data_IF_882425232472
#
_entry.id   IF_882425232472
#
_cell.length_a   1.000
_cell.length_b   1.000
_cell.length_c   1.000
_cell.angle_alpha   90.00
_cell.angle_beta   90.00
_cell.angle_gamma   90.00
#
_symmetry.space_group_name_H-M   'P 1'
#
loop_
_entity.id
_entity.type
_entity.pdbx_description
1 polymer ?
#
# COMPACT_ATOMS: atom_id res chain seq x y z
N UNK A 1 9.78 35.22 -24.27
CA UNK A 1 11.12 34.99 -23.95
C UNK A 1 11.74 33.31 -23.71
N UNK A 2 11.51 33.35 -23.04
CA UNK A 2 11.08 31.58 -22.39
C UNK A 2 10.55 30.57 -23.37
N UNK A 3 9.15 30.95 -23.00
CA UNK A 3 8.50 30.30 -24.31
C UNK A 3 8.41 30.04 -25.50
N UNK A 4 8.86 31.21 -25.79
CA UNK A 4 8.63 30.73 -27.52
C UNK A 4 10.23 30.61 -27.90
N UNK A 5 10.75 30.04 -27.17
CA UNK A 5 12.43 29.88 -27.49
C UNK A 5 12.02 28.07 -27.62
N UNK A 6 11.09 27.73 -26.25
CA UNK A 6 10.50 26.29 -25.78
C UNK A 6 9.77 25.90 -27.49
N UNK A 7 8.47 27.13 -27.77
CA UNK A 7 8.05 26.45 -29.12
C UNK A 7 8.53 26.15 -30.01
N UNK A 8 9.78 27.10 -30.52
CA UNK A 8 10.46 26.70 -31.72
C UNK A 8 11.42 25.79 -31.53
N UNK A 9 11.88 25.12 -30.45
CA UNK A 9 12.44 24.12 -30.09
C UNK A 9 11.69 22.86 -30.70
N UNK A 10 10.18 22.89 -29.41
CA UNK A 10 9.05 21.74 -29.79
C UNK A 10 9.05 21.68 -31.35
N UNK A 11 8.90 22.57 -32.29
CA UNK A 11 8.24 22.54 -33.42
C UNK A 11 10.06 22.05 -34.13
N UNK A 12 10.95 22.44 -34.23
CA UNK A 12 11.36 21.75 -35.22
C UNK A 12 11.94 20.04 -34.77
N UNK A 13 11.99 19.90 -33.21
CA UNK A 13 11.77 18.41 -32.66
C UNK A 13 10.49 17.64 -33.86
N UNK A 14 9.48 18.66 -33.69
CA UNK A 14 8.04 17.82 -34.61
C UNK A 14 8.96 17.61 -35.86
N UNK A 15 9.16 18.49 -36.86
CA UNK A 15 9.48 18.22 -38.07
C UNK A 15 10.62 17.51 -37.98
N UNK A 16 11.51 16.97 -37.53
CA UNK A 16 12.69 16.55 -37.41
C UNK A 16 12.28 14.92 -37.19
N UNK A 17 11.85 14.91 -35.49
CA UNK A 17 11.32 13.48 -35.23
C UNK A 17 9.84 13.05 -35.23
N UNK A 18 9.02 13.40 -35.47
CA UNK A 18 7.53 13.64 -35.53
C UNK A 18 6.65 13.47 -34.08
N UNK A 19 7.79 13.51 -32.93
CA UNK A 19 7.31 13.75 -32.02
C UNK A 19 8.22 14.82 -30.76
N UNK A 20 7.29 15.34 -29.68
CA UNK A 20 7.42 16.42 -29.16
C UNK A 20 7.45 15.47 -27.52
N UNK A 21 8.42 15.97 -26.54
CA UNK A 21 7.84 16.53 -24.80
C UNK A 21 7.14 17.59 -24.72
N UNK A 22 5.78 17.20 -24.25
CA UNK A 22 4.81 18.12 -23.84
C UNK A 22 3.50 18.48 -24.97
N UNK A 23 3.45 17.65 -25.29
CA UNK A 23 2.27 17.50 -26.36
C UNK A 23 0.91 18.40 -25.85
N UNK A 24 0.78 18.54 -24.70
CA UNK A 24 -0.18 19.31 -23.90
C UNK A 24 -0.33 20.38 -24.41
N UNK A 25 0.63 20.96 -24.83
CA UNK A 25 0.49 22.14 -25.87
C UNK A 25 0.03 22.14 -26.79
N UNK A 26 -0.05 21.29 -27.61
CA UNK A 26 -0.40 21.29 -29.40
C UNK A 26 -1.58 20.41 -29.27
N UNK A 27 -1.92 19.48 -28.54
CA UNK A 27 -2.94 18.11 -28.62
C UNK A 27 -4.34 18.24 -29.32
N UNK A 28 -4.49 19.63 -28.91
CA UNK A 28 -6.19 20.58 -29.76
C UNK A 28 -5.89 20.78 -31.29
N UNK A 29 -4.39 21.02 -31.28
CA UNK A 29 -4.56 21.56 -32.91
C UNK A 29 -4.09 20.13 -33.94
N UNK A 30 -3.49 19.04 -32.97
CA UNK A 30 -3.77 17.56 -33.83
C UNK A 30 -4.94 16.97 -33.76
N UNK A 31 -5.69 17.01 -32.78
CA UNK A 31 -6.56 16.30 -32.92
C UNK A 31 -7.67 17.51 -34.21
N UNK A 32 -7.57 18.43 -33.98
CA UNK A 32 -8.80 19.64 -35.05
C UNK A 32 -10.01 19.92 -34.20
N UNK A 33 -9.67 20.11 -33.19
CA UNK A 33 -10.65 20.30 -31.73
C UNK A 33 -10.63 21.46 -31.70
N UNK A 34 -12.17 22.45 -31.51
CA UNK A 34 -12.33 23.79 -30.71
C UNK A 34 -12.08 23.52 -29.22
N UNK A 35 -11.25 24.89 -28.89
CA UNK A 35 -11.20 25.20 -27.39
C UNK A 35 -12.69 24.70 -26.55
N UNK A 36 -12.43 24.19 -25.56
CA UNK A 36 -13.31 24.11 -24.82
C UNK A 36 -13.67 22.52 -24.60
N UNK A 37 -13.59 22.00 -26.10
CA UNK A 37 -14.14 20.51 -27.16
C UNK A 37 -13.48 19.43 -25.85
N UNK A 38 -14.02 18.58 -25.56
CA UNK A 38 -13.88 16.67 -24.77
C UNK A 38 -12.47 16.55 -24.91
N UNK A 39 -11.88 16.28 -24.61
CA UNK A 39 -10.37 15.37 -25.48
C UNK A 39 -10.76 14.20 -25.91
N UNK A 40 -10.12 13.73 -27.13
CA UNK A 40 -10.04 11.80 -27.05
C UNK A 40 -9.19 11.40 -25.87
N UNK A 41 -10.26 10.22 -25.72
CA UNK A 41 -9.41 9.42 -24.98
C UNK A 41 -9.36 7.66 -24.43
N UNK A 42 -9.16 7.14 -23.96
CA UNK A 42 -9.16 5.74 -24.21
C UNK A 42 -10.52 5.14 -23.99
N UNK A 43 -11.40 6.12 -23.52
CA UNK A 43 -13.21 5.18 -23.58
C UNK A 43 -13.34 5.99 -25.17
N UNK A 44 -12.85 6.70 -26.04
CA UNK A 44 -13.42 7.09 -27.17
C UNK A 44 -12.62 6.39 -28.36
N UNK A 45 -11.45 5.34 -28.13
CA UNK A 45 -11.18 4.30 -28.66
C UNK A 45 -12.41 2.94 -28.50
N UNK A 46 -12.61 2.52 -26.98
CA UNK A 46 -13.65 1.40 -26.73
C UNK A 46 -14.63 1.73 -27.50
N UNK A 47 -15.84 3.56 -27.69
CA UNK A 47 -16.56 3.35 -28.77
C UNK A 47 -16.67 3.07 -29.76
N UNK A 48 -15.54 3.85 -30.70
CA UNK A 48 -15.42 3.76 -31.98
C UNK A 48 -15.03 1.95 -32.32
N UNK A 49 -14.17 1.60 -31.18
CA UNK A 49 -14.14 -0.33 -31.75
C UNK A 49 -15.32 -0.55 -30.87
N UNK A 50 -16.27 -0.57 -30.20
CA UNK A 50 -17.72 -1.22 -30.54
C UNK A 50 -18.70 -1.07 -31.20
N UNK A 51 -18.24 0.38 -32.02
CA UNK A 51 -19.39 0.84 -33.19
C UNK A 51 -18.82 -0.18 -34.51
N UNK A 52 -17.49 0.16 -34.37
CA UNK A 52 -17.27 -0.51 -35.92
C UNK A 52 -17.77 -1.96 -35.92
N UNK A 53 -17.38 -2.86 -34.63
CA UNK A 53 -17.05 -4.59 -34.82
C UNK A 53 -18.57 -5.01 -33.63
N UNK A 54 -19.57 -4.64 -33.28
CA UNK A 54 -20.17 -4.69 -31.80
C UNK A 54 -21.75 -3.70 -32.58
N UNK A 55 -22.63 -3.55 -31.43
CA UNK A 55 -23.72 -2.84 -31.50
C UNK A 55 -23.59 -1.40 -31.24
N UNK A 56 -22.49 -0.51 -31.24
CA UNK A 56 -22.03 0.89 -30.46
C UNK A 56 -22.36 0.73 -29.12
N UNK A 57 -21.94 -0.39 -28.13
CA UNK A 57 -22.68 -0.10 -26.53
C UNK A 57 -21.47 -0.82 -26.14
N UNK A 58 -20.78 -0.64 -24.99
CA UNK A 58 -19.40 -1.55 -24.50
C UNK A 58 -20.04 -1.31 -22.68
N UNK A 59 -19.53 -2.14 -21.70
CA UNK A 59 -19.71 -2.27 -20.70
C UNK A 59 -18.54 -1.79 -19.56
N UNK A 60 -18.48 -0.69 -18.88
CA UNK A 60 -17.84 0.08 -18.01
C UNK A 60 -18.20 -0.43 -16.74
N UNK A 61 -17.37 -1.21 -16.49
CA UNK A 61 -16.82 -1.54 -14.89
C UNK A 61 -15.78 -0.68 -13.72
N UNK A 62 -16.32 0.19 -13.28
CA UNK A 62 -15.63 0.96 -12.24
C UNK A 62 -15.29 0.53 -10.91
N UNK A 63 -14.17 -0.19 -10.66
CA UNK A 63 -13.85 -0.71 -9.52
C UNK A 63 -13.63 0.30 -8.48
N UNK A 64 -13.59 -0.37 -6.94
CA UNK A 64 -13.33 0.62 -5.94
C UNK A 64 -13.95 2.10 -6.11
N UNK A 65 -15.43 1.82 -6.81
CA UNK A 65 -16.60 2.92 -7.51
C UNK A 65 -16.61 4.58 -6.69
N UNK A 66 -16.31 3.82 -5.10
CA UNK A 66 -16.34 4.61 -4.20
C UNK A 66 -15.23 5.88 -4.21
N UNK A 67 -14.21 5.63 -4.61
CA UNK A 67 -12.81 6.86 -4.34
C UNK A 67 -13.32 7.05 -6.23
N UNK A 68 -13.58 5.96 -6.99
CA UNK A 68 -12.67 6.60 -8.40
C UNK A 68 -13.65 7.39 -8.73
N UNK A 69 -14.83 7.45 -8.88
CA UNK A 69 -16.00 8.40 -9.27
C UNK A 69 -15.86 9.79 -8.57
N UNK A 70 -14.94 9.58 -7.21
CA UNK A 70 -14.89 10.89 -6.96
C UNK A 70 -13.44 11.25 -6.71
N UNK A 71 -12.95 10.98 -7.53
CA UNK A 71 -11.71 11.21 -8.00
C UNK A 71 -11.56 11.76 -9.92
N UNK A 72 -12.59 11.19 -10.52
CA UNK A 72 -12.79 11.62 -12.17
C UNK A 72 -13.17 12.92 -11.79
N UNK A 73 -14.44 12.41 -10.43
CA UNK A 73 -15.16 14.35 -10.38
C UNK A 73 -13.51 15.68 -9.87
N UNK A 74 -12.77 14.98 -9.38
CA UNK A 74 -11.73 16.24 -8.93
C UNK A 74 -10.99 16.50 -10.32
N UNK A 75 -10.56 15.31 -10.99
CA UNK A 75 -9.35 15.44 -11.80
C UNK A 75 -9.14 16.76 -12.77
N UNK A 76 -10.38 17.07 -13.13
CA UNK A 76 -10.57 17.98 -13.90
C UNK A 76 -10.04 19.48 -13.30
N UNK A 77 -10.74 20.07 -12.02
CA UNK A 77 -10.43 21.06 -11.45
C UNK A 77 -8.83 21.31 -10.91
N UNK A 78 -8.49 20.33 -10.45
CA UNK A 78 -7.42 19.80 -10.45
C UNK A 78 -6.46 20.29 -11.32
N UNK A 79 -6.31 19.99 -12.69
CA UNK A 79 -5.22 20.37 -13.47
C UNK A 79 -5.74 21.29 -13.96
N UNK A 80 -6.88 21.93 -14.09
CA UNK A 80 -7.01 23.32 -14.68
C UNK A 80 -6.17 24.43 -13.81
N UNK A 81 -6.58 24.25 -12.29
CA UNK A 81 -5.62 24.95 -11.33
C UNK A 81 -4.15 24.71 -11.61
N UNK A 82 -3.59 23.48 -11.71
CA UNK A 82 -2.52 23.67 -12.26
C UNK A 82 -1.70 24.32 -12.86
N UNK A 83 -2.52 24.41 -14.28
CA UNK A 83 -2.18 25.05 -15.44
C UNK A 83 -2.41 26.39 -15.82
N UNK A 84 -3.56 26.62 -15.27
CA UNK A 84 -3.44 28.30 -15.20
C UNK A 84 -2.38 28.90 -14.96
N UNK A 85 -1.75 28.33 -13.33
CA UNK A 85 -0.39 28.26 -12.91
C UNK A 85 0.71 28.64 -14.08
N UNK A 86 0.68 27.56 -14.68
CA UNK A 86 1.68 27.46 -15.49
C UNK A 86 1.93 28.29 -16.74
N UNK A 87 0.54 28.60 -17.15
CA UNK A 87 0.38 29.53 -17.86
C UNK A 87 0.50 30.69 -17.92
N UNK A 88 0.16 31.11 -16.73
CA UNK A 88 0.44 32.48 -16.34
C UNK A 88 1.82 33.05 -16.19
N UNK A 89 2.86 32.09 -15.21
CA UNK A 89 4.57 32.04 -15.01
C UNK A 89 4.52 31.51 -16.74
N UNK A 90 4.30 31.95 -17.66
CA UNK A 90 4.80 31.92 -18.91
C UNK A 90 5.20 30.01 -19.43
N UNK A 91 5.18 28.97 -18.31
CA UNK A 91 5.63 27.86 -18.57
C UNK A 91 5.31 27.02 -19.92
N UNK A 92 3.75 27.42 -19.98
CA UNK A 92 3.09 26.42 -21.29
C UNK A 92 1.77 27.50 -21.65
N UNK A 93 1.69 27.12 -22.72
CA UNK A 93 0.32 27.69 -24.05
C UNK A 93 -1.18 27.76 -23.32
N UNK A 94 -1.65 28.68 -24.34
CA UNK A 94 -3.11 28.68 -23.20
C UNK A 94 -3.81 27.39 -23.77
N UNK A 95 -3.44 26.93 -24.97
CA UNK A 95 -3.75 25.50 -25.59
C UNK A 95 -3.61 24.30 -25.16
N UNK A 96 -2.60 24.49 -23.70
CA UNK A 96 -2.26 23.30 -22.85
C UNK A 96 -3.86 22.87 -21.77
N UNK A 97 -4.91 24.29 -21.45
CA UNK A 97 -6.07 23.58 -20.96
C UNK A 97 -6.96 22.59 -21.67
N UNK A 98 -6.75 23.00 -22.47
CA UNK A 98 -7.88 22.03 -23.66
C UNK A 98 -6.91 20.33 -23.86
N UNK A 99 -6.19 20.16 -23.61
CA UNK A 99 -5.19 18.63 -22.70
C UNK A 99 -5.73 18.39 -21.62
N UNK A 100 -6.86 18.13 -21.04
CA UNK A 100 -7.26 18.23 -20.00
C UNK A 100 -7.89 16.41 -19.63
N UNK A 101 -8.06 16.31 -18.34
CA UNK A 101 -9.29 15.07 -18.02
C UNK A 101 -10.56 15.40 -18.12
N UNK A 102 -11.61 14.73 -18.87
CA UNK A 102 -12.92 14.70 -18.85
C UNK A 102 -13.24 15.32 -17.52
N UNK A 103 -14.13 16.09 -17.85
CA UNK A 103 -15.22 16.54 -16.89
C UNK A 103 -16.26 15.44 -16.67
N UNK A 104 -16.65 15.03 -15.15
CA UNK A 104 -17.46 14.28 -14.40
C UNK A 104 -18.69 13.63 -15.88
N UNK A 105 -19.45 15.11 -15.66
CA UNK A 105 -20.40 15.10 -16.94
C UNK A 105 -20.53 14.34 -18.17
N UNK A 106 -19.03 14.59 -19.00
CA UNK A 106 -18.56 14.14 -20.15
C UNK A 106 -18.13 12.81 -19.90
N UNK A 107 -17.76 12.29 -18.64
CA UNK A 107 -17.33 10.95 -18.53
C UNK A 107 -18.34 9.97 -18.44
N UNK A 108 -19.62 10.65 -17.88
CA UNK A 108 -20.63 9.71 -17.93
C UNK A 108 -21.46 9.87 -18.88
N UNK A 109 -21.65 10.90 -19.76
CA UNK A 109 -22.08 11.06 -21.07
C UNK A 109 -21.62 9.76 -22.00
N UNK A 110 -20.05 9.62 -22.03
CA UNK A 110 -19.23 8.97 -22.81
C UNK A 110 -19.41 7.08 -22.60
N UNK A 111 -20.21 7.30 -21.11
CA UNK A 111 -20.08 5.32 -20.61
C UNK A 111 -21.60 5.19 -20.80
N UNK A 112 -21.83 4.50 -21.62
CA UNK A 112 -23.50 4.23 -22.02
C UNK A 112 -23.83 3.37 -20.76
N UNK A 113 -23.23 2.43 -20.28
CA UNK A 113 -23.31 1.13 -19.60
C UNK A 113 -22.45 0.83 -18.45
N UNK A 114 -23.10 1.14 -17.27
CA UNK A 114 -22.01 1.27 -15.95
C UNK A 114 -22.16 0.31 -15.03
N UNK A 115 -21.67 -0.53 -14.25
CA UNK A 115 -21.46 -1.16 -13.34
C UNK A 115 -20.38 -0.87 -12.08
N UNK A 116 -20.86 -0.44 -10.87
CA UNK A 116 -19.95 0.23 -9.70
C UNK A 116 -19.59 -1.24 -8.73
N UNK A 117 -18.49 -1.18 -8.96
CA UNK A 117 -17.74 -2.45 -7.95
C UNK A 117 -16.86 -1.79 -6.42
N UNK A 118 -17.74 -1.84 -5.73
CA UNK A 118 -17.09 -1.32 -4.27
C UNK A 118 -17.88 -2.55 -3.21
N UNK A 119 -16.70 -2.43 -1.92
CA UNK A 119 -16.72 -3.34 -0.88
C UNK A 119 -17.21 -2.29 0.45
N UNK A 120 -17.55 -1.09 -0.04
CA UNK A 120 -17.76 0.05 1.04
C UNK A 120 -18.67 1.23 -0.33
N UNK A 121 -19.46 0.63 -1.13
CA UNK A 121 -20.58 1.78 -1.85
C UNK A 121 -20.63 2.96 -1.06
N UNK A 122 -20.89 4.41 -1.29
CA UNK A 122 -21.52 5.19 -1.12
C UNK A 122 -23.23 5.59 -2.08
N UNK A 123 -23.55 6.49 -0.81
CA UNK A 123 -25.05 6.98 -1.07
C UNK A 123 -25.74 7.38 -2.93
N UNK A 124 -23.85 8.22 -3.10
CA UNK A 124 -24.18 8.53 -4.58
C UNK A 124 -24.63 7.53 -5.86
N UNK A 125 -23.36 6.31 -5.50
CA UNK A 125 -23.14 4.79 -6.31
C UNK A 125 -24.63 4.31 -6.18
N UNK A 126 -24.77 4.13 -5.01
CA UNK A 126 -26.56 3.74 -4.81
C UNK A 126 -27.57 4.77 -5.15
N UNK A 127 -27.91 5.62 -5.63
CA UNK A 127 -28.60 6.61 -6.42
C UNK A 127 -28.46 6.37 -7.63
N UNK A 128 -26.99 6.61 -8.55
CA UNK A 128 -26.72 6.22 -9.67
C UNK A 128 -27.48 5.10 -10.50
N UNK A 129 -27.25 4.06 -9.19
CA UNK A 129 -28.20 2.71 -9.91
C UNK A 129 -29.04 2.51 -9.05
N UNK A 130 -29.42 3.52 -9.42
CA UNK A 130 -31.35 3.59 -8.72
C UNK A 130 -31.91 2.13 -7.61
N UNK A 131 -31.05 2.83 -6.85
CA UNK A 131 -30.99 2.04 -5.36
C UNK A 131 -30.55 0.58 -6.17
N UNK A 132 -30.52 0.02 -6.77
CA UNK A 132 -30.25 -1.52 -6.92
C UNK A 132 -28.96 -1.71 -6.78
N UNK A 133 -29.18 -2.02 -5.37
CA UNK A 133 -27.63 -3.10 -4.55
C UNK A 133 -27.38 -4.72 -5.11
N UNK A 134 -26.42 -5.17 -5.41
CA UNK A 134 -26.28 -6.93 -5.75
C UNK A 134 -25.38 -7.02 -4.95
N UNK A 135 -25.36 -7.81 -3.82
CA UNK A 135 -24.67 -8.07 -2.66
C UNK A 135 -23.60 -9.60 -3.50
N UNK A 136 -22.80 -9.77 -3.20
CA UNK A 136 -21.31 -10.49 -3.47
C UNK A 136 -20.50 -10.90 -2.04
N UNK A 137 -21.59 -11.33 -1.07
CA UNK A 137 -20.82 -11.53 0.10
C UNK A 137 -19.88 -12.88 0.41
N UNK A 138 -20.51 -13.71 -0.67
CA UNK A 138 -19.94 -15.43 0.10
C UNK A 138 -18.58 -15.74 -1.04
N UNK A 139 -17.64 -16.05 -0.32
CA UNK A 139 -16.57 -16.15 -0.33
C UNK A 139 -16.79 -18.23 -0.48
N UNK A 140 -15.90 -18.69 -1.54
CA UNK A 140 -16.02 -20.28 -2.01
C UNK A 140 -15.65 -20.87 -0.82
N UNK A 141 -14.38 -20.39 -0.83
CA UNK A 141 -13.28 -20.58 0.45
C UNK A 141 -13.52 -20.58 1.73
N UNK A 142 -14.81 -20.47 2.19
CA UNK A 142 -15.47 -20.56 3.08
C UNK A 142 -15.12 -19.06 4.79
N UNK A 143 -13.93 -18.50 4.09
CA UNK A 143 -13.07 -17.11 4.86
C UNK A 143 -14.20 -16.54 5.68
N UNK A 144 -14.39 -16.04 6.46
CA UNK A 144 -14.61 -15.02 7.07
C UNK A 144 -14.34 -13.90 7.47
N UNK A 145 -15.44 -12.72 7.70
CA UNK A 145 -14.56 -11.55 8.04
C UNK A 145 -13.59 -11.86 9.31
N UNK A 146 -13.07 -10.74 9.01
CA UNK A 146 -12.12 -10.74 10.46
C UNK A 146 -13.12 -10.90 12.36
N UNK A 147 -13.07 -11.36 13.07
CA UNK A 147 -13.09 -11.41 14.61
C UNK A 147 -12.68 -9.57 15.19
N UNK A 148 -13.59 -8.69 15.97
CA UNK A 148 -13.38 -7.44 16.06
C UNK A 148 -13.12 -7.58 17.52
N UNK A 149 -12.24 -6.60 18.39
CA UNK A 149 -11.69 -6.50 19.53
C UNK A 149 -11.91 -5.34 19.94
N UNK A 150 -12.41 -4.19 20.77
CA UNK A 150 -12.62 -2.85 21.40
C UNK A 150 -11.47 -3.34 22.55
N UNK A 151 -10.32 -2.35 22.48
CA UNK A 151 -9.28 -2.22 24.05
C UNK A 151 -8.90 -0.99 24.17
N UNK A 152 -8.50 -0.85 25.32
CA UNK A 152 -8.16 0.74 25.37
C UNK A 152 -7.34 1.59 24.70
N UNK A 153 -7.25 2.99 25.18
CA UNK A 153 -6.05 3.52 24.18
C UNK A 153 -4.86 3.38 25.59
N UNK A 154 -5.34 3.51 26.51
CA UNK A 154 -4.18 3.15 27.60
C UNK A 154 -3.20 2.03 27.57
N UNK A 155 -1.84 2.12 27.61
CA UNK A 155 -1.10 1.14 27.31
C UNK A 155 -1.59 0.04 25.69
N UNK A 156 -1.91 0.99 24.83
CA UNK A 156 -2.28 0.18 23.26
C UNK A 156 -0.91 -0.48 22.83
N UNK A 157 0.06 0.20 22.95
CA UNK A 157 1.33 -0.16 22.42
C UNK A 157 2.16 -1.01 23.65
N UNK A 158 1.85 -1.28 24.62
CA UNK A 158 1.88 -2.21 25.69
C UNK A 158 1.32 -3.79 25.27
N UNK A 159 0.21 -3.39 24.95
CA UNK A 159 -1.00 -4.78 24.14
C UNK A 159 -0.46 -5.22 23.04
N UNK A 160 -0.33 -4.42 22.05
CA UNK A 160 0.34 -4.32 20.88
C UNK A 160 1.20 -5.42 20.86
N UNK A 161 2.02 -4.80 21.48
CA UNK A 161 3.83 -5.89 21.54
C UNK A 161 3.53 -6.88 22.23
N UNK A 162 2.75 -7.29 22.83
CA UNK A 162 2.08 -9.00 23.22
C UNK A 162 1.59 -9.24 22.32
N UNK A 163 0.52 -8.86 21.89
CA UNK A 163 -0.21 -9.89 20.27
C UNK A 163 0.92 -9.84 19.11
N UNK A 164 1.40 -9.12 19.05
CA UNK A 164 2.79 -9.03 18.06
C UNK A 164 3.41 -10.16 18.24
N UNK A 165 4.27 -10.41 19.42
CA UNK A 165 4.83 -11.56 19.57
C UNK A 165 4.16 -12.69 19.36
N UNK A 166 2.85 -13.21 20.01
CA UNK A 166 2.26 -13.76 19.99
C UNK A 166 2.16 -14.16 18.53
N UNK A 167 1.59 -13.82 17.79
CA UNK A 167 1.39 -13.57 16.64
C UNK A 167 2.51 -14.77 15.60
N UNK A 168 3.69 -13.52 16.00
CA UNK A 168 5.07 -14.00 15.63
C UNK A 168 5.28 -15.86 15.54
N UNK A 169 5.30 -15.94 16.97
CA UNK A 169 5.36 -17.26 17.44
C UNK A 169 5.17 -18.63 16.71
N UNK A 170 3.83 -18.16 16.12
CA UNK A 170 3.04 -18.70 15.18
C UNK A 170 3.42 -19.06 13.50
N UNK A 171 4.31 -17.86 13.45
CA UNK A 171 4.45 -17.83 12.21
C UNK A 171 3.45 -16.77 11.27
N UNK A 172 2.48 -15.98 11.93
CA UNK A 172 1.48 -14.93 11.57
C UNK A 172 2.24 -13.98 11.51
N UNK A 173 1.20 -12.91 10.46
CA UNK A 173 1.97 -11.37 10.32
C UNK A 173 0.77 -10.61 10.80
N UNK A 174 1.38 -9.20 11.01
CA UNK A 174 0.22 -8.33 11.66
C UNK A 174 0.76 -7.12 11.12
N UNK A 175 -0.58 -6.24 10.73
CA UNK A 175 -0.67 -4.95 10.10
C UNK A 175 -1.39 -3.91 10.99
N UNK A 176 -0.29 -3.03 11.54
CA UNK A 176 -0.52 -1.75 12.42
C UNK A 176 -0.85 -0.63 11.32
N UNK A 177 -2.03 0.31 12.03
CA UNK A 177 -2.32 1.53 10.99
C UNK A 177 -2.36 2.63 12.17
N UNK A 178 -1.74 3.85 11.71
CA UNK A 178 -1.31 4.83 12.99
C UNK A 178 -2.37 6.12 12.63
N UNK A 179 -2.00 7.55 13.02
CA UNK A 179 -2.81 8.37 12.36
C UNK A 179 -2.17 9.11 11.58
N UNK A 180 -0.60 8.96 11.72
CA UNK A 180 0.45 9.87 11.22
C UNK A 180 1.66 9.21 10.86
N UNK A 181 2.38 9.93 10.43
CA UNK A 181 4.03 9.25 9.21
C UNK A 181 4.85 9.37 10.61
N UNK A 182 5.00 10.31 11.37
CA UNK A 182 5.75 10.47 12.51
C UNK A 182 5.56 9.70 13.56
N UNK A 183 4.35 9.10 14.34
CA UNK A 183 4.04 7.88 14.89
C UNK A 183 4.24 6.69 14.48
N UNK A 184 3.87 6.58 13.09
CA UNK A 184 4.69 5.02 12.33
C UNK A 184 5.80 4.76 12.35
N UNK A 185 7.29 6.20 12.68
CA UNK A 185 8.21 5.67 12.47
C UNK A 185 8.60 5.33 13.79
N UNK A 186 7.85 6.21 14.50
CA UNK A 186 8.24 6.39 16.12
C UNK A 186 7.90 4.87 16.72
N UNK A 187 6.66 4.33 16.45
CA UNK A 187 6.46 2.76 16.82
C UNK A 187 7.37 2.00 16.21
N UNK A 188 7.86 1.97 14.70
CA UNK A 188 8.17 1.03 14.28
C UNK A 188 10.16 0.63 14.84
N UNK A 189 10.36 2.05 14.97
CA UNK A 189 11.59 2.50 16.02
C UNK A 189 11.41 1.73 17.19
N UNK A 190 10.46 1.97 18.30
CA UNK A 190 10.09 1.44 19.18
C UNK A 190 10.24 -0.57 19.36
N UNK A 191 9.43 -0.62 18.19
CA UNK A 191 9.37 -1.98 17.94
C UNK A 191 10.25 -2.96 17.23
N UNK A 192 11.53 -2.26 17.25
CA UNK A 192 12.70 -2.61 16.77
C UNK A 192 13.72 -3.57 17.97
N UNK A 193 13.49 -2.36 18.96
CA UNK A 193 14.28 -2.00 19.95
C UNK A 193 14.41 -2.81 20.66
N UNK A 194 14.44 -4.05 21.04
CA UNK A 194 15.01 -5.08 22.20
C UNK A 194 14.75 -4.99 23.64
N UNK A 195 15.69 -4.16 23.85
CA UNK A 195 15.59 -3.61 25.25
C UNK A 195 14.56 -2.55 25.66
N UNK A 196 13.65 -2.14 24.91
CA UNK A 196 12.34 -1.64 25.46
C UNK A 196 11.35 -2.52 25.42
N UNK A 197 11.07 -3.63 24.60
CA UNK A 197 10.82 -4.98 24.94
C UNK A 197 10.32 -5.36 25.79
N UNK A 198 11.82 -5.85 25.65
CA UNK A 198 11.93 -6.44 27.05
C UNK A 198 11.36 -5.92 28.51
N UNK A 199 11.87 -4.54 28.73
CA UNK A 199 11.11 -3.80 29.72
C UNK A 199 9.90 -3.58 29.80
N UNK A 200 9.14 -3.73 28.84
CA UNK A 200 7.79 -3.62 28.26
C UNK A 200 7.40 -5.02 29.18
N UNK A 201 7.56 -5.96 28.52
CA UNK A 201 7.40 -7.53 28.63
C UNK A 201 7.53 -7.71 30.18
N UNK A 202 8.12 -7.37 30.88
CA UNK A 202 8.69 -7.68 32.49
C UNK A 202 7.91 -6.91 33.32
N UNK A 203 6.88 -5.67 32.88
CA UNK A 203 6.01 -4.93 33.19
C UNK A 203 4.96 -5.73 32.98
N UNK A 204 4.58 -5.76 31.67
CA UNK A 204 3.30 -6.47 31.68
C UNK A 204 2.90 -7.60 32.27
N UNK A 205 4.19 -8.59 32.67
CA UNK A 205 4.24 -9.92 33.49
C UNK A 205 3.99 -9.58 34.69
N UNK A 206 4.27 -8.67 35.17
CA UNK A 206 4.19 -8.18 36.86
C UNK A 206 2.87 -7.96 36.82
N UNK A 207 2.14 -6.96 35.86
CA UNK A 207 0.94 -6.11 36.03
C UNK A 207 -0.24 -7.32 36.18
N UNK A 208 0.16 -8.51 34.92
CA UNK A 208 -0.72 -9.74 35.40
C UNK A 208 -0.62 -10.39 36.29
N UNK A 209 0.40 -10.58 36.54
CA UNK A 209 0.62 -11.04 38.49
C UNK A 209 0.34 -10.19 39.54
N UNK A 210 0.24 -9.33 39.62
CA UNK A 210 -0.55 -8.56 40.64
C UNK A 210 -1.98 -8.37 40.28
N UNK A 211 -2.57 -8.25 38.98
CA UNK A 211 -3.69 -8.48 38.73
C UNK A 211 -4.60 -10.51 39.28
N UNK A 212 -3.73 -11.26 38.54
CA UNK A 212 -3.85 -12.99 39.22
C UNK A 212 -4.33 -12.74 40.71
N UNK A 213 -2.70 -11.99 41.71
CA UNK A 213 -2.98 -11.84 42.78
C UNK A 213 -4.41 -11.33 43.56
N UNK A 214 -4.77 -10.04 42.97
CA UNK A 214 -6.12 -8.91 43.19
C UNK A 214 -7.32 -10.27 42.88
N UNK A 215 -7.52 -11.22 42.13
CA UNK A 215 -8.54 -11.39 41.34
C UNK A 215 -9.01 -12.87 42.32
N UNK A 216 -7.62 -13.62 42.74
CA UNK A 216 -7.64 -14.34 44.10
C UNK A 216 -7.77 -14.32 45.28
N UNK A 217 -7.69 -12.39 45.76
CA UNK A 217 -7.69 -12.00 46.69
C UNK A 217 -9.02 -11.57 46.89
N UNK A 218 -9.41 -10.90 46.08
CA UNK A 218 -11.31 -10.48 45.80
C UNK A 218 -12.30 -10.40 44.48
N UNK A 219 -13.14 -11.17 44.69
CA UNK A 219 -13.90 -11.77 43.93
C UNK A 219 -14.77 -10.87 43.34
N UNK A 220 -15.18 -9.94 43.95
CA UNK A 220 -15.79 -8.21 43.97
C UNK A 220 -14.95 -7.25 42.94
N UNK A 221 -13.82 -7.02 43.30
CA UNK A 221 -12.85 -6.55 42.16
C UNK A 221 -12.64 -6.70 41.33
N UNK A 222 -12.62 -8.07 41.37
CA UNK A 222 -12.56 -8.99 39.60
C UNK A 222 -12.96 -8.60 38.58
N UNK A 223 -14.97 -9.11 38.98
CA UNK A 223 -15.96 -8.28 38.33
C UNK A 223 -16.16 -7.02 38.21
N UNK A 224 -15.71 -6.16 38.90
CA UNK A 224 -15.78 -4.73 39.02
C UNK A 224 -14.69 -4.13 37.56
N UNK A 225 -13.59 -4.69 37.73
CA UNK A 225 -12.58 -4.68 36.54
C UNK A 225 -12.88 -5.48 35.02
N UNK A 226 -13.12 -6.78 35.22
CA UNK A 226 -14.12 -7.64 33.99
C UNK A 226 -15.29 -6.41 33.24
N UNK A 227 -15.38 -5.52 34.40
CA UNK A 227 -16.85 -5.11 33.87
C UNK A 227 -16.51 -4.13 33.15
N UNK A 228 -15.09 -2.90 33.62
CA UNK A 228 -15.03 -1.98 32.87
C UNK A 228 -14.01 -1.78 32.17
N UNK A 229 -13.39 -2.87 31.97
CA UNK A 229 -12.54 -3.23 30.03
C UNK A 229 -13.41 -3.95 29.23
N UNK A 230 -14.34 -4.55 29.16
CA UNK A 230 -15.26 -4.35 27.94
C UNK A 230 -16.25 -2.89 27.88
N UNK A 231 -15.79 -1.93 26.91
CA UNK A 231 -16.80 -1.30 26.04
C UNK A 231 -17.97 -1.60 25.67
N UNK A 232 -19.33 -1.32 25.98
CA UNK A 232 -20.31 -1.85 26.25
C UNK A 232 -20.61 -2.13 24.77
N UNK A 233 -20.30 -3.19 24.34
CA UNK A 233 -20.82 -3.90 23.04
C UNK A 233 -22.56 -4.39 23.60
N UNK A 234 -22.86 -4.62 24.51
CA UNK A 234 -24.05 -4.87 24.64
C UNK A 234 -25.00 -4.07 24.15
N UNK A 235 -24.64 -2.48 24.18
CA UNK A 235 -25.41 -1.71 23.63
C UNK A 235 -25.75 -1.46 21.78
N UNK A 236 -25.17 -2.55 21.23
CA UNK A 236 -25.21 -2.95 19.84
C UNK A 236 -25.86 -3.55 20.20
N UNK A 237 -26.98 -3.37 19.22
CA UNK A 237 -27.95 -4.59 19.08
C UNK A 237 -27.09 -5.80 18.18
N UNK A 238 -26.32 -6.17 18.59
CA UNK A 238 -25.43 -7.19 17.93
C UNK A 238 -26.03 -8.75 17.80
N UNK A 239 -26.89 -9.35 16.98
CA UNK A 239 -27.23 -11.06 17.08
C UNK A 239 -26.59 -11.82 17.72
N UNK A 240 -26.45 -12.57 18.19
CA UNK A 240 -25.99 -13.72 19.24
C UNK A 240 -25.46 -14.55 17.84
N UNK A 241 -23.63 -14.33 18.36
CA UNK A 241 -22.61 -14.82 17.80
C UNK A 241 -22.37 -16.75 17.62
N UNK A 242 -22.67 -17.14 16.89
CA UNK A 242 -22.98 -19.08 17.24
C UNK A 242 -21.23 -19.18 17.57
N UNK A 243 -21.05 -19.20 19.01
CA UNK A 243 -20.01 -19.36 19.47
C UNK A 243 -19.64 -21.51 19.41
N UNK A 244 -20.18 -21.94 18.54
CA UNK A 244 -20.37 -23.67 18.66
C UNK A 244 -19.71 -23.13 16.82
N UNK A 245 -19.36 -22.28 15.98
CA UNK A 245 -18.68 -22.99 14.67
C UNK A 245 -16.92 -22.44 15.50
N UNK A 246 -16.62 -21.00 16.36
CA UNK A 246 -15.46 -21.31 16.81
C UNK A 246 -14.54 -22.18 17.83
N UNK A 247 -15.97 -22.85 18.79
CA UNK A 247 -15.12 -24.13 18.87
C UNK A 247 -14.46 -24.81 18.75
N UNK A 248 -14.72 -25.29 17.26
CA UNK A 248 -14.55 -26.15 16.44
C UNK A 248 -13.08 -25.73 15.36
N UNK A 249 -12.82 -24.25 15.09
CA UNK A 249 -11.99 -24.16 14.47
C UNK A 249 -10.76 -24.14 15.68
N UNK A 250 -11.08 -23.60 16.99
CA UNK A 250 -9.85 -23.15 18.81
C UNK A 250 -9.00 -24.50 18.28
N UNK A 251 -10.36 -25.80 18.37
CA UNK A 251 -9.24 -27.44 18.56
C UNK A 251 -8.53 -27.82 17.27
N UNK A 252 -8.04 -27.14 16.08
CA UNK A 252 -7.57 -27.26 15.09
C UNK A 252 -6.48 -26.80 15.26
N UNK A 253 -5.80 -25.23 15.45
CA UNK A 253 -4.52 -24.56 15.81
C UNK A 253 -4.25 -24.17 16.72
N UNK A 254 -2.90 -23.76 17.05
CA UNK A 254 -2.36 -23.28 17.90
C UNK A 254 -2.52 -22.19 18.04
N UNK A 255 -3.55 -21.37 19.08
CA UNK A 255 -4.35 -20.17 18.64
C UNK A 255 -3.14 -19.45 19.68
N UNK A 256 -3.05 -18.25 18.72
CA UNK A 256 -2.21 -16.89 19.80
C UNK A 256 -2.14 -17.07 21.07
N UNK A 257 -3.43 -17.46 21.74
CA UNK A 257 -3.80 -17.61 23.37
C UNK A 257 -3.05 -18.45 23.85
N UNK A 258 -2.50 -19.42 23.41
CA UNK A 258 -1.73 -20.65 23.60
C UNK A 258 -0.31 -20.73 23.43
N UNK A 259 0.02 -19.30 23.23
CA UNK A 259 1.34 -18.66 23.41
C UNK A 259 2.43 -18.46 24.77
N UNK A 260 3.37 -18.99 24.80
CA UNK A 260 4.22 -19.04 26.22
C UNK A 260 5.29 -17.56 25.64
N UNK A 261 4.95 -16.97 26.69
CA UNK A 261 5.75 -15.31 26.46
C UNK A 261 7.27 -15.73 27.44
N UNK A 262 7.33 -16.87 27.57
CA UNK A 262 8.67 -16.87 28.52
C UNK A 262 10.32 -16.71 27.47
N UNK A 263 9.95 -17.39 26.23
CA UNK A 263 10.73 -17.08 24.95
C UNK A 263 10.72 -16.18 24.29
N UNK A 264 11.09 -14.90 24.13
CA UNK A 264 10.83 -14.29 23.30
C UNK A 264 11.43 -13.71 22.09
N UNK A 265 10.70 -13.79 20.93
CA UNK A 265 10.85 -14.07 19.75
C UNK A 265 10.76 -12.76 19.33
N UNK A 266 11.79 -11.66 19.04
CA UNK A 266 12.10 -10.34 18.71
C UNK A 266 11.20 -9.93 17.24
N UNK A 267 10.16 -9.29 17.19
CA UNK A 267 9.56 -8.93 16.24
C UNK A 267 10.52 -8.14 15.18
N UNK A 268 10.43 -8.56 13.60
CA UNK A 268 11.33 -7.45 13.05
C UNK A 268 9.87 -6.37 12.58
N UNK A 269 10.09 -5.52 12.41
CA UNK A 269 9.23 -4.30 12.14
C UNK A 269 9.61 -3.36 10.84
N UNK A 270 8.55 -2.89 9.69
CA UNK A 270 8.82 -2.62 8.63
C UNK A 270 8.02 -1.18 8.92
N UNK A 271 7.74 0.01 8.04
CA UNK A 271 6.65 0.57 8.11
C UNK A 271 6.49 1.26 6.26
N UNK A 272 5.56 1.95 6.06
CA UNK A 272 5.12 2.01 4.81
C UNK A 272 4.40 3.77 5.05
N UNK A 273 4.77 4.58 3.90
CA UNK A 273 4.21 5.90 3.88
C UNK A 273 4.06 6.62 2.43
N UNK A 274 3.59 7.48 1.63
CA UNK A 274 3.29 7.58 0.73
C UNK A 274 4.60 7.88 -0.20
N UNK A 275 6.15 8.24 0.99
CA UNK A 275 7.55 8.78 0.19
C UNK A 275 8.29 7.72 -0.23
N UNK A 276 7.84 6.53 0.19
CA UNK A 276 7.91 4.72 -0.47
C UNK A 276 8.12 5.10 -2.27
N UNK A 277 9.31 4.60 -2.70
CA UNK A 277 8.90 4.18 -4.14
C UNK A 277 8.39 3.03 -4.40
N UNK A 278 7.01 2.64 -4.99
CA UNK A 278 6.34 1.91 -5.92
C UNK A 278 7.38 0.85 -5.79
N UNK A 279 8.14 0.24 -6.14
CA UNK A 279 9.18 -0.87 -6.40
C UNK A 279 9.66 -0.77 -4.66
N UNK A 280 10.22 -0.57 -4.09
CA UNK A 280 10.48 -0.46 -2.45
C UNK A 280 8.93 -0.83 -1.74
N UNK A 281 8.41 -0.58 -2.23
CA UNK A 281 6.98 -0.75 -1.64
C UNK A 281 6.37 -1.94 -1.62
N UNK A 282 6.69 -2.95 -3.05
CA UNK A 282 6.48 -4.10 -3.57
C UNK A 282 7.34 -5.16 -2.68
N UNK A 283 8.93 -4.54 -2.54
CA UNK A 283 9.80 -5.29 -2.17
C UNK A 283 9.24 -5.64 -0.52
N UNK A 284 8.92 -4.32 0.21
CA UNK A 284 8.62 -4.46 1.73
C UNK A 284 7.64 -5.54 1.64
N UNK A 285 6.47 -5.38 1.23
CA UNK A 285 5.32 -6.59 0.86
C UNK A 285 5.98 -8.37 0.81
N UNK A 286 6.36 -8.16 0.14
CA UNK A 286 7.04 -9.58 -0.62
C UNK A 286 7.90 -9.93 0.56
N UNK A 287 8.54 -9.41 1.38
CA UNK A 287 9.37 -9.38 2.56
C UNK A 287 8.54 -9.93 3.80
N UNK A 288 7.75 -9.01 3.70
CA UNK A 288 6.34 -9.24 4.40
C UNK A 288 5.66 -10.66 4.63
N UNK A 289 5.72 -11.07 3.39
CA UNK A 289 5.28 -12.67 3.35
C UNK A 289 6.03 -13.54 3.33
N UNK A 290 7.69 -13.32 3.36
CA UNK A 290 8.43 -14.19 3.17
C UNK A 290 8.83 -14.37 4.62
N UNK A 291 8.47 -13.58 5.55
CA UNK A 291 8.33 -13.65 6.54
C UNK A 291 9.88 -12.76 7.63
N UNK A 292 10.16 -12.24 6.22
CA UNK A 292 11.57 -11.18 6.45
C UNK A 292 11.34 -10.49 7.01
N UNK A 293 9.85 -9.62 7.72
CA UNK A 293 9.27 -9.15 8.57
C UNK A 293 7.98 -10.14 8.94
N UNK A 294 7.92 -9.21 10.39
CA UNK A 294 6.63 -10.10 10.88
C UNK A 294 5.39 -8.46 11.27
N UNK A 295 5.76 -7.87 11.28
CA UNK A 295 4.71 -6.55 11.51
C UNK A 295 4.83 -5.38 10.14
N UNK A 296 3.83 -5.02 10.06
CA UNK A 296 4.06 -3.47 9.09
C UNK A 296 3.18 -2.62 9.66
N UNK A 297 3.79 -1.86 10.02
CA UNK A 297 3.11 -0.40 10.40
C UNK A 297 2.77 0.66 9.04
N UNK A 298 1.70 1.06 8.95
CA UNK A 298 1.37 1.87 7.92
C UNK A 298 0.48 3.19 8.82
N UNK A 299 -0.01 4.00 7.74
CA UNK A 299 -0.97 5.18 7.71
C UNK A 299 -2.28 4.98 7.00
N UNK A 300 -2.30 4.91 5.77
CA UNK A 300 -3.41 5.13 4.78
C UNK A 300 -3.04 3.61 4.01
N UNK A 301 -2.04 3.40 3.48
CA UNK A 301 -1.61 2.37 2.26
C UNK A 301 -1.99 0.72 2.23
N UNK A 302 -2.34 0.87 3.82
CA UNK A 302 -2.93 -0.56 4.24
C UNK A 302 -4.51 -1.20 3.70
N UNK A 303 -5.05 0.04 3.23
CA UNK A 303 -6.00 -0.05 2.50
C UNK A 303 -6.66 -0.85 1.79
N UNK A 304 -5.74 -0.35 0.24
CA UNK A 304 -6.22 -0.58 -1.16
C UNK A 304 -4.92 -1.85 -1.86
N UNK A 305 -5.67 -2.53 -3.09
CA UNK A 305 -3.96 -2.88 -3.46
C UNK A 305 -3.43 -4.19 -2.44
N UNK A 306 -3.62 -4.37 -1.35
CA UNK A 306 -2.95 -5.51 -0.07
C UNK A 306 -4.01 -6.69 -0.66
N UNK A 307 -2.98 -7.63 -0.92
CA UNK A 307 -3.25 -9.25 -0.93
C UNK A 307 -1.81 -9.86 0.20
N UNK A 308 -2.45 -10.08 1.62
CA UNK A 308 -1.30 -10.69 2.37
C UNK A 308 -2.03 -12.02 3.24
N UNK A 309 -2.10 -13.01 2.49
CA UNK A 309 -2.94 -14.12 3.74
C UNK A 309 -2.08 -14.59 4.58
N UNK A 310 -1.04 -13.85 4.60
CA UNK A 310 -0.40 -14.62 5.92
C UNK A 310 -0.43 -13.79 6.85
N UNK A 311 -1.62 -12.32 7.26
CA UNK A 311 -1.63 -11.39 8.13
C UNK A 311 -3.23 -12.49 8.82
N UNK A 312 -2.81 -12.08 9.98
CA UNK A 312 -4.12 -13.03 10.75
C UNK A 312 -4.24 -11.71 11.80
N UNK A 313 -3.74 -10.81 11.83
CA UNK A 313 -4.01 -9.67 13.22
C UNK A 313 -3.78 -8.43 11.94
N UNK A 314 -4.48 -7.11 12.39
CA UNK A 314 -5.26 -6.15 12.08
C UNK A 314 -5.26 -5.36 13.47
N UNK A 315 -4.00 -4.36 13.58
CA UNK A 315 -4.37 -3.09 14.77
C UNK A 315 -4.15 -1.57 14.13
N UNK A 316 -5.52 -1.19 14.77
CA UNK A 316 -5.99 -0.02 14.41
C UNK A 316 -6.24 1.07 15.56
N UNK A 317 -4.77 1.47 15.97
CA UNK A 317 -4.07 2.88 17.10
C UNK A 317 -5.32 3.96 17.10
N UNK A 318 -5.81 4.19 18.14
CA UNK A 318 -6.47 5.47 18.21
C UNK A 318 -7.67 5.15 17.41
N UNK A 319 -8.25 4.56 17.58
CA UNK A 319 -9.44 4.52 16.38
C UNK A 319 -10.61 5.61 16.46
N UNK A 320 -10.80 5.87 17.71
CA UNK A 320 -12.04 6.69 18.37
C UNK A 320 -11.49 8.17 17.73
N UNK A 321 -10.80 8.37 17.09
CA UNK A 321 -10.13 9.83 16.54
C UNK A 321 -10.73 10.03 15.26
N UNK A 322 -12.08 10.27 15.38
CA UNK A 322 -12.68 10.99 14.08
C UNK A 322 -11.98 11.05 13.20
N UNK A 323 -12.14 11.05 11.88
CA UNK A 323 -11.52 11.53 10.59
C UNK A 323 -11.45 10.77 9.18
N UNK A 324 -10.88 11.07 8.45
CA UNK A 324 -10.85 10.44 6.75
C UNK A 324 -10.05 9.15 7.28
N UNK A 325 -9.14 8.87 8.24
CA UNK A 325 -8.55 8.05 7.84
C UNK A 325 -9.32 7.08 9.42
N UNK A 326 -9.94 7.26 9.85
CA UNK A 326 -11.10 6.63 10.57
C UNK A 326 -12.06 6.88 10.64
N UNK A 327 -12.69 7.05 9.17
CA UNK A 327 -13.77 6.69 8.81
C UNK A 327 -14.59 5.42 8.65
N UNK A 328 -16.19 5.18 8.58
CA UNK A 328 -16.74 3.54 8.12
C UNK A 328 -15.93 3.02 7.25
N UNK A 329 -15.53 3.79 6.21
CA UNK A 329 -15.37 2.93 5.09
C UNK A 329 -13.43 2.47 5.39
N UNK A 330 -12.77 3.51 5.52
CA UNK A 330 -11.48 3.14 6.16
C UNK A 330 -11.02 1.60 6.86
N UNK A 331 -12.13 1.58 8.04
CA UNK A 331 -12.17 1.49 8.89
C UNK A 331 -12.62 -0.40 8.35
N UNK A 332 -13.58 -0.72 7.47
CA UNK A 332 -13.60 -1.85 6.82
C UNK A 332 -13.29 -2.35 5.93
N UNK A 333 -12.30 -1.16 5.18
CA UNK A 333 -11.23 -1.82 3.99
C UNK A 333 -10.09 -2.16 4.64
N UNK A 334 -9.63 -1.75 5.65
CA UNK A 334 -8.80 -2.02 6.92
C UNK A 334 -8.85 -3.13 7.66
N UNK A 335 -9.53 -3.29 8.13
CA UNK A 335 -10.19 -4.74 8.83
C UNK A 335 -10.03 -5.98 8.08
N UNK A 336 -10.59 -5.49 6.82
CA UNK A 336 -10.70 -7.02 5.72
C UNK A 336 -9.42 -7.15 5.47
N UNK A 337 -8.28 -6.61 5.61
CA UNK A 337 -7.47 -7.18 5.42
C UNK A 337 -6.90 -8.05 6.02
N UNK A 338 -7.51 -8.53 7.16
CA UNK A 338 -7.61 -9.81 7.79
C UNK A 338 -8.49 -10.90 7.50
N UNK A 339 -9.12 -10.60 6.41
CA UNK A 339 -10.38 -11.93 6.09
C UNK A 339 -9.73 -12.88 5.39
N UNK A 340 -8.71 -13.06 4.66
CA UNK A 340 -7.93 -13.69 4.41
C UNK A 340 -7.37 -14.52 4.70
N UNK A 341 -7.06 -14.82 6.22
CA UNK A 341 -6.69 -15.89 7.00
C UNK A 341 -7.25 -16.58 7.95
N UNK A 342 -7.65 -17.82 8.42
CA UNK A 342 -9.09 -18.69 9.28
C UNK A 342 -8.82 -18.05 10.32
N UNK A 343 -7.94 -17.40 11.35
CA UNK A 343 -7.98 -16.53 12.08
C UNK A 343 -7.80 -15.14 12.54
N UNK A 344 -8.00 -14.86 11.52
CA UNK A 344 -8.50 -13.32 11.16
C UNK A 344 -9.00 -12.42 12.03
N UNK A 345 -7.83 -11.56 12.97
CA UNK A 345 -8.35 -10.80 14.01
C UNK A 345 -8.18 -9.11 13.91
N UNK A 346 -9.11 -9.00 14.33
CA UNK A 346 -8.66 -7.15 13.99
C UNK A 346 -9.21 -6.34 15.36
N UNK A 347 -8.06 -5.97 16.15
CA UNK A 347 -7.84 -5.20 17.19
C UNK A 347 -8.49 -3.58 17.12
N UNK A 348 -9.18 -2.75 17.89
CA UNK A 348 -9.30 -1.62 17.66
C UNK A 348 -9.42 -0.73 19.00
N UNK A 349 -8.01 0.07 19.07
CA UNK A 349 -7.71 0.56 20.68
C UNK A 349 -8.67 2.12 20.24
N UNK A 350 -9.45 2.39 21.61
CA UNK A 350 -10.33 3.41 21.45
C UNK A 350 -10.74 3.67 22.81
N UNK A 351 -10.86 4.67 23.50
CA UNK A 351 -11.69 4.88 24.70
C UNK A 351 -13.11 5.29 24.52
N UNK A 352 -13.50 5.53 23.65
CA UNK A 352 -14.80 5.53 23.37
C UNK A 352 -15.21 5.47 21.88
N UNK A 353 -16.68 4.39 21.71
CA UNK A 353 -17.11 4.60 20.91
C UNK A 353 -17.60 5.31 19.86
N UNK A 354 -17.46 5.64 18.36
CA UNK A 354 -17.65 6.53 17.56
C UNK A 354 -18.46 6.09 16.70
N UNK A 355 -19.40 6.66 16.00
CA UNK A 355 -20.85 6.42 15.27
C UNK A 355 -19.66 5.40 14.14
N UNK A 356 -18.64 6.16 13.33
CA UNK A 356 -17.79 5.66 12.23
C UNK A 356 -17.65 3.99 13.05
N UNK A 357 -16.93 4.04 13.66
CA UNK A 357 -16.58 2.50 14.70
C UNK A 357 -17.83 1.92 14.76
N UNK A 358 -18.96 2.44 14.97
CA UNK A 358 -20.09 1.16 15.21
C UNK A 358 -20.78 0.88 14.18
N UNK A 359 -21.28 1.73 12.85
CA UNK A 359 -21.45 1.22 11.51
C UNK A 359 -20.54 0.33 10.68
N UNK A 360 -19.09 0.46 10.99
CA UNK A 360 -18.06 -0.35 10.73
C UNK A 360 -18.15 -1.48 11.24
N UNK A 361 -18.03 -1.83 12.62
CA UNK A 361 -18.13 -2.99 13.07
C UNK A 361 -19.62 -4.15 12.54
N UNK A 362 -20.97 -3.05 12.72
CA UNK A 362 -22.20 -3.55 12.52
C UNK A 362 -21.96 -4.46 10.97
N UNK A 363 -21.45 -3.74 9.97
CA UNK A 363 -21.37 -4.19 8.97
C UNK A 363 -20.56 -5.26 8.81
N UNK A 364 -19.14 -5.11 9.15
CA UNK A 364 -18.36 -6.02 9.40
C UNK A 364 -18.88 -7.71 10.03
N UNK A 365 -19.43 -7.43 10.99
CA UNK A 365 -20.48 -8.39 11.71
C UNK A 365 -21.44 -8.83 10.68
N UNK A 366 -22.36 -7.65 10.30
CA UNK A 366 -23.28 -8.46 9.26
C UNK A 366 -22.93 -9.58 8.41
N UNK A 367 -21.85 -9.34 7.48
CA UNK A 367 -20.85 -9.67 6.91
C UNK A 367 -20.37 -11.37 7.54
N UNK A 368 -19.95 -10.92 7.98
CA UNK A 368 -19.10 -12.33 9.13
C UNK A 368 -20.75 -13.66 9.28
N UNK A 369 -21.40 -13.38 9.80
CA UNK A 369 -22.53 -13.90 9.83
C UNK A 369 -23.33 -14.25 8.57
N UNK A 370 -23.31 -13.87 8.00
CA UNK A 370 -23.93 -14.35 6.13
C UNK A 370 -23.35 -15.46 5.87
N UNK A 371 -21.71 -15.13 6.31
CA UNK A 371 -20.68 -15.89 5.31
C UNK A 371 -20.65 -17.36 6.47
N UNK A 372 -20.90 -16.78 8.12
CA UNK A 372 -20.92 -18.41 9.07
C UNK A 372 -22.04 -19.08 8.36
N UNK A 373 -23.30 -18.39 8.26
CA UNK A 373 -24.64 -18.72 7.83
C UNK A 373 -24.25 -20.71 6.69
N UNK A 374 -23.78 -19.58 5.60
CA UNK A 374 -23.51 -20.23 4.45
C UNK A 374 -22.77 -21.44 4.66
N UNK A 375 -21.60 -21.43 5.31
CA UNK A 375 -20.55 -22.29 5.69
C UNK A 375 -21.35 -23.61 6.58
N UNK A 376 -22.32 -23.23 7.46
CA UNK A 376 -22.85 -24.39 8.46
C UNK A 376 -24.05 -24.56 6.98
N UNK A 377 -24.52 -24.04 6.33
CA UNK A 377 -25.62 -24.99 5.64
C UNK A 377 -25.18 -25.55 4.23
N UNK A 378 -23.40 -25.00 4.12
CA UNK A 378 -23.37 -26.21 3.04
C UNK A 378 -21.83 -27.29 3.27
N UNK A 379 -22.00 -26.84 4.67
CA UNK A 379 -20.64 -28.24 4.95
C UNK A 379 -19.27 -27.48 5.02
N UNK A 380 -19.14 -26.30 4.61
CA UNK A 380 -17.89 -25.53 4.32
C UNK A 380 -16.99 -24.99 5.11
N UNK A 381 -15.89 -26.27 5.61
CA UNK A 381 -14.85 -25.63 6.05
C UNK A 381 -13.99 -24.54 5.28
N UNK A 382 -13.94 -23.46 6.83
CA UNK A 382 -12.53 -22.19 6.16
C UNK A 382 -11.52 -22.81 6.24
N UNK A 383 -10.72 -22.68 4.58
CA UNK A 383 -9.33 -22.70 4.80
C UNK A 383 -8.65 -21.63 4.17
N UNK A 384 -7.51 -21.09 4.86
CA UNK A 384 -6.34 -20.21 4.65
C UNK A 384 -5.68 -20.32 3.02
N UNK A 385 -5.71 -18.87 2.91
CA UNK A 385 -5.70 -18.42 1.43
C UNK A 385 -3.64 -18.91 1.35
N UNK A 386 -3.15 -19.72 0.28
CA UNK A 386 -1.66 -20.20 0.28
C UNK A 386 -1.29 -19.47 -1.04
N UNK A 387 -0.94 -18.50 -1.44
CA UNK A 387 -0.31 -17.82 -2.15
C UNK A 387 1.36 -17.88 -2.46
N UNK A 388 1.73 -18.31 -3.57
CA UNK A 388 2.93 -18.48 -4.24
C UNK A 388 3.71 -17.01 -4.02
N UNK A 389 4.52 -16.94 -3.57
CA UNK A 389 5.40 -15.71 -3.87
C UNK A 389 6.15 -15.59 -5.36
N UNK A 390 6.40 -15.16 -5.85
CA UNK A 390 6.69 -15.07 -7.25
C UNK A 390 7.90 -14.68 -7.41
N UNK A 391 9.00 -15.33 -7.71
CA UNK A 391 10.64 -14.31 -8.21
C UNK A 391 10.75 -13.21 -8.71
N UNK A 392 10.89 -12.34 -8.54
CA UNK A 392 11.35 -10.63 -9.55
C UNK A 392 11.88 -10.79 -10.51
N UNK A 393 11.36 -10.69 -11.74
CA UNK A 393 12.07 -10.64 -12.66
C UNK A 393 13.20 -9.57 -13.05
N UNK A 394 13.17 -8.82 -12.35
CA UNK A 394 14.28 -7.77 -12.17
C UNK A 394 14.77 -7.62 -10.62
N UNK A 395 15.82 -8.27 -9.69
CA UNK A 395 16.83 -8.86 -8.63
C UNK A 395 16.95 -6.75 -8.96
N UNK A 396 16.21 -6.12 -7.83
CA UNK A 396 17.15 -4.72 -7.58
C UNK A 396 18.51 -4.89 -6.73
N UNK A 397 19.08 -4.51 -7.18
CA UNK A 397 20.63 -4.21 -6.68
C UNK A 397 20.99 -3.18 -6.10
N UNK A 398 19.72 -2.31 -5.43
CA UNK A 398 19.93 -1.25 -4.40
C UNK A 398 20.27 -1.57 -2.78
N UNK A 399 19.68 -2.82 -2.45
CA UNK A 399 19.81 -3.23 -1.50
C UNK A 399 21.26 -3.05 0.00
N UNK A 400 21.85 -3.36 -1.23
CA UNK A 400 23.23 -2.83 -0.69
C UNK A 400 23.49 -1.22 -0.08
N UNK A 401 23.13 -0.57 -1.22
CA UNK A 401 23.37 1.28 -0.61
C UNK A 401 22.77 1.78 0.64
N UNK A 402 21.84 1.30 1.20
CA UNK A 402 21.31 1.52 2.16
C UNK A 402 22.05 0.99 3.86
N UNK A 403 22.76 0.52 3.76
CA UNK A 403 24.05 -0.61 4.86
C UNK A 403 25.33 0.60 5.07
N UNK A 404 25.11 1.28 4.69
CA UNK A 404 26.53 2.49 4.14
C UNK A 404 26.69 3.84 5.87
N UNK A 405 25.92 3.24 6.52
CA UNK A 405 25.54 4.19 8.34
C UNK A 405 26.25 3.07 9.26
N UNK A 406 27.08 1.96 9.15
CA UNK A 406 28.09 1.80 10.02
C UNK A 406 29.22 1.19 9.43
N UNK A 407 30.14 1.72 10.10
CA UNK A 407 32.20 1.62 9.35
C UNK A 407 32.37 -0.14 9.41
N UNK A 408 32.35 -0.68 8.15
CA UNK A 408 33.05 -1.63 8.41
C UNK A 408 33.68 -1.65 6.31
N UNK A 409 34.80 -2.12 6.63
CA UNK A 409 36.10 -1.89 5.40
C UNK A 409 35.33 -2.58 3.77
N UNK A 410 35.98 -1.78 3.01
CA UNK A 410 35.48 -2.55 1.39
C UNK A 410 35.70 -3.74 1.17
N UNK A 411 36.57 -4.64 1.67
CA UNK A 411 37.61 -5.39 1.03
C UNK A 411 36.99 -6.95 1.03
N UNK A 412 35.62 -6.65 1.49
CA UNK A 412 34.68 -8.51 1.43
C UNK A 412 33.52 -9.18 0.17
N UNK A 413 33.75 -7.99 -0.61
CA UNK A 413 32.20 -8.73 -1.62
C UNK A 413 33.28 -8.31 -3.08
N UNK A 414 33.64 -9.43 -3.45
CA UNK A 414 34.31 -10.21 -4.29
C UNK A 414 33.32 -9.98 -6.01
N UNK A 415 32.88 -8.83 -5.98
CA UNK A 415 32.18 -8.96 -7.47
C UNK A 415 33.17 -7.51 -8.39
N UNK A 416 33.16 -8.17 -9.47
CA UNK A 416 34.46 -7.59 -10.35
C UNK A 416 33.51 -7.43 -11.59
N UNK A 417 33.83 -5.97 -11.84
CA UNK A 417 32.95 -5.65 -13.07
C UNK A 417 34.30 -5.00 -14.28
N UNK A 418 34.72 -6.39 -14.86
CA UNK A 418 35.92 -5.35 -15.76
C UNK A 418 35.10 -5.29 -16.89
N UNK A 419 35.59 -4.30 -17.59
CA UNK A 419 35.21 -3.57 -19.05
C UNK A 419 36.42 -3.42 -19.67
N UNK A 420 36.53 -4.35 -20.88
CA UNK A 420 37.42 -3.71 -22.18
C UNK A 420 37.28 -2.69 -22.47
N UNK A 421 38.40 -1.40 -22.52
CA UNK A 421 38.40 -0.43 -23.00
C UNK A 421 39.19 -0.14 -24.52
N UNK A 422 40.11 -0.89 -24.67
CA UNK A 422 40.56 -1.37 -25.57
C UNK A 422 40.80 -2.99 -26.77
N UNK A 423 41.43 -3.23 -27.25
CA UNK A 423 42.22 -4.96 -27.66
C UNK A 423 42.88 -5.39 -26.51
N UNK A 424 43.94 -4.69 -25.56
CA UNK A 424 44.73 -5.11 -24.81
C UNK A 424 44.14 -4.29 -23.21
N UNK A 425 43.42 -3.43 -22.80
CA UNK A 425 43.55 -3.11 -21.80
C UNK A 425 41.81 -3.20 -21.09
N UNK A 426 42.17 -3.93 -20.01
CA UNK A 426 40.71 -4.29 -19.78
C UNK A 426 40.96 -2.92 -18.03
N UNK A 427 39.86 -2.74 -17.31
CA UNK A 427 39.59 -2.21 -16.32
C UNK A 427 38.17 -2.69 -15.42
N UNK A 428 38.36 -2.57 -14.12
CA UNK A 428 37.47 -3.24 -12.97
C UNK A 428 36.60 -1.88 -12.70
N UNK A 429 35.63 -1.51 -13.21
CA UNK A 429 35.17 -0.44 -13.06
C UNK A 429 34.67 -0.24 -11.67
N UNK A 430 34.62 -0.92 -10.52
CA UNK A 430 34.69 -0.93 -8.91
C UNK A 430 35.34 -0.91 -8.48
N UNK A 431 36.91 -0.18 -9.07
CA UNK A 431 38.11 -0.29 -8.52
C UNK A 431 38.70 1.21 -9.22
N UNK A 432 37.68 2.00 -9.68
CA UNK A 432 38.28 3.32 -10.45
C UNK A 432 37.73 4.16 -9.07
N UNK A 433 38.97 5.21 -8.60
CA UNK A 433 38.98 5.85 -7.35
C UNK A 433 38.95 7.31 -7.87
N UNK A 434 38.37 7.78 -8.76
CA UNK A 434 38.22 9.42 -8.83
C UNK A 434 39.14 10.44 -8.39
N UNK A 435 39.36 10.81 -7.27
CA UNK A 435 40.25 11.36 -6.26
C UNK A 435 42.08 11.35 -6.36
N UNK A 436 42.09 9.84 -6.74
CA UNK A 436 43.38 9.37 -6.69
C UNK A 436 44.29 9.49 -8.25
N UNK A 437 43.21 10.17 -9.16
CA UNK A 437 43.39 10.20 -10.76
C UNK A 437 44.02 11.90 -10.82
N UNK A 438 44.92 12.10 -11.44
CA UNK A 438 45.19 13.79 -12.06
C UNK A 438 44.14 13.91 -13.28
N UNK A 439 43.74 15.50 -13.20
CA UNK A 439 42.92 16.16 -14.14
C UNK A 439 43.01 15.16 -15.77
N UNK A 440 44.43 15.08 -16.27
CA UNK A 440 44.45 14.74 -17.45
C UNK A 440 43.90 13.18 -17.65
N UNK A 441 44.40 12.07 -16.65
CA UNK A 441 43.75 11.27 -16.92
C UNK A 441 42.39 11.07 -16.18
N UNK A 442 41.53 11.67 -15.66
CA UNK A 442 40.14 11.55 -15.58
C UNK A 442 39.58 12.02 -16.77
N UNK A 443 40.48 13.07 -17.81
CA UNK A 443 39.76 13.49 -19.42
C UNK A 443 39.93 12.22 -20.56
N UNK A 444 40.80 11.76 -20.15
CA UNK A 444 41.16 10.66 -21.20
C UNK A 444 40.03 8.91 -21.01
N UNK A 445 40.60 8.83 -19.54
CA UNK A 445 39.31 7.59 -18.91
C UNK A 445 37.96 8.14 -19.38
N UNK A 446 37.05 9.31 -19.01
CA UNK A 446 36.19 9.32 -19.56
C UNK A 446 35.48 9.55 -21.05
N UNK A 447 36.94 9.68 -21.94
CA UNK A 447 36.46 9.47 -23.13
C UNK A 447 37.08 8.46 -23.52
N UNK A 448 37.00 7.42 -23.14
CA UNK A 448 37.21 5.98 -23.31
C UNK A 448 36.06 5.28 -22.73
N UNK A 449 35.88 5.21 -21.65
CA UNK A 449 34.20 5.01 -21.25
C UNK A 449 32.77 5.34 -22.15
N UNK A 450 33.08 6.69 -22.44
CA UNK A 450 31.85 6.88 -23.10
C UNK A 450 31.99 6.53 -24.33
N UNK A 451 32.86 6.16 -24.93
CA UNK A 451 33.18 5.02 -26.39
C UNK A 451 32.20 3.79 -26.00
N UNK A 452 33.09 3.22 -25.11
CA UNK A 452 32.31 1.54 -24.36
C UNK A 452 31.11 2.09 -23.76
N UNK A 453 30.39 3.07 -23.25
CA UNK A 453 29.00 3.33 -23.00
C UNK A 453 28.15 3.23 -24.39
N UNK A 454 28.46 4.19 -25.14
CA UNK A 454 28.10 4.04 -26.35
C UNK A 454 28.21 2.37 -27.24
N UNK A 455 28.98 1.68 -27.04
CA UNK A 455 28.96 0.43 -27.49
C UNK A 455 28.13 -0.45 -26.95
N UNK A 456 27.88 -0.65 -25.35
CA UNK A 456 26.85 -1.30 -24.11
C UNK A 456 25.33 -0.78 -24.69
N UNK A 457 25.60 0.15 -25.17
CA UNK A 457 23.84 0.82 -25.58
C UNK A 457 23.46 -0.33 -27.14
N UNK A 458 24.91 0.21 -27.97
CA UNK A 458 24.52 -0.78 -28.95
C UNK A 458 23.84 -2.31 -29.41
N UNK A 459 24.60 -2.86 -27.94
CA UNK A 459 24.84 -4.33 -27.44
C UNK A 459 23.44 -4.78 -27.03
N UNK A 460 22.32 -3.70 -26.57
CA UNK A 460 21.26 -3.50 -25.50
C UNK A 460 21.82 -3.99 -24.34
N UNK A 461 23.17 -3.30 -23.66
CA UNK A 461 23.55 -4.00 -22.02
C UNK A 461 23.07 -2.35 -21.55
N UNK A 462 21.97 -2.61 -21.32
CA UNK A 462 21.65 -0.91 -20.71
C UNK A 462 21.92 -0.74 -19.36
N UNK A 463 22.35 -1.84 -18.32
CA UNK A 463 22.87 -2.09 -17.15
C UNK A 463 24.06 -1.50 -17.09
N UNK A 464 25.08 -2.14 -17.78
CA UNK A 464 26.71 -1.53 -18.04
C UNK A 464 26.81 -0.26 -18.71
N UNK A 465 26.13 -0.01 -19.75
CA UNK A 465 26.10 1.82 -20.03
C UNK A 465 25.45 2.62 -18.78
N UNK A 466 24.56 2.82 -17.97
CA UNK A 466 23.74 3.12 -16.53
C UNK A 466 25.38 3.72 -15.47
N UNK A 467 26.18 2.17 -15.19
CA UNK A 467 26.97 1.94 -14.41
C UNK A 467 28.27 2.94 -15.15
N UNK A 468 28.35 2.66 -16.48
CA UNK A 468 29.62 3.71 -17.25
C UNK A 468 29.34 4.93 -16.99
N UNK A 469 28.19 5.36 -17.68
CA UNK A 469 27.11 6.65 -17.35
C UNK A 469 27.69 7.77 -16.22
N UNK A 470 27.06 6.54 -14.89
CA UNK A 470 27.57 7.18 -13.48
C UNK A 470 29.01 7.86 -13.07
N UNK A 471 30.21 6.21 -13.38
CA UNK A 471 31.44 6.32 -13.41
C UNK A 471 31.89 7.98 -14.33
N UNK A 472 31.55 7.86 -15.37
CA UNK A 472 31.62 9.50 -16.01
C UNK A 472 31.24 10.68 -15.45
N UNK A 473 30.39 10.70 -15.08
CA UNK A 473 29.65 11.82 -14.31
C UNK A 473 30.72 12.20 -12.58
N UNK A 474 31.25 11.23 -11.76
CA UNK A 474 32.31 11.14 -11.11
C UNK A 474 33.23 11.83 -11.26
N UNK A 475 33.58 11.39 -12.72
CA UNK A 475 34.84 12.14 -13.35
C UNK A 475 35.24 13.14 -13.43
N UNK A 476 33.69 13.88 -14.03
CA UNK A 476 33.64 15.02 -14.64
C UNK A 476 33.53 15.93 -13.32
#
# INVERSE_FOLDING_TARGET
YRLEQKVNYDLSKMEEFGFVNGIENYSLYFDKRESGDPPFTLIDYMKHNAEEFGDGSFLTMVDESHMTLSQVKGMFNGDQARKNTLIEYGFRLPSALDNRPLKFDEFMEKTDIMTYVSATPNEKEVLLSNNKVIEQLIRPTGLVDPNIELRPTTGQVEDLIVEVIKRKQIGQRTLVTTLTKKMAEALTDYLNDKSKIDALIKSYKQKQKDFNFAVESDTDFAQTIWQQEELPIDQMEIGPIDTKYYSHLKNQTKTADQVNLDEIDYPKVAYLHSDIDTLERSDILDDLRRGEYDVLVGINLLREGLDLPEVSLVAILDADKEGFLRSRTSMIQTMGRGARHVEGHSILYADRLTNSMKLAIEETLRRRNIQIKHNLDNNIDAQSIIKPIREKLIKNQNKNKKKRGSGLDPEESGQKIIVSLNKSEQIDLLKIKPNELTPDDKVQLAKKLQRRMGQAVKDMDFELAAIIRDIIKDLQ
#
